data_IF_616712020229
#
_entry.id   IF_616712020229
#
_cell.length_a   1.000
_cell.length_b   1.000
_cell.length_c   1.000
_cell.angle_alpha   90.00
_cell.angle_beta   90.00
_cell.angle_gamma   90.00
#
_symmetry.space_group_name_H-M   'P 1'
#
loop_
_entity.id
_entity.type
_entity.pdbx_description
1 polymer ?
#
# COMPACT_ATOMS: atom_id res chain seq x y z
N UNK A 1 8.22 30.12 -42.84
CA UNK A 1 7.37 28.83 -42.56
C UNK A 1 8.17 27.40 -43.40
N UNK A 2 8.93 26.94 -42.93
CA UNK A 2 9.53 25.83 -43.68
C UNK A 2 8.55 24.33 -43.98
N UNK A 3 7.66 25.18 -44.77
CA UNK A 3 6.26 23.91 -45.67
C UNK A 3 6.92 22.66 -45.83
N UNK A 4 7.81 22.29 -45.68
CA UNK A 4 8.70 20.61 -45.42
C UNK A 4 8.53 20.14 -44.44
N UNK A 5 8.00 20.74 -43.00
CA UNK A 5 7.61 20.42 -41.73
C UNK A 5 5.80 20.01 -42.16
N UNK A 6 5.37 20.18 -42.57
CA UNK A 6 3.83 19.84 -43.36
C UNK A 6 3.78 18.70 -43.57
N UNK A 7 4.99 17.89 -43.89
CA UNK A 7 4.78 17.01 -44.51
C UNK A 7 3.70 15.13 -44.01
N UNK A 8 4.06 15.23 -42.55
CA UNK A 8 3.61 14.21 -41.65
C UNK A 8 1.91 14.58 -42.23
N UNK A 9 1.52 15.56 -41.97
CA UNK A 9 0.11 16.16 -41.93
C UNK A 9 -0.40 15.87 -42.99
N UNK A 10 0.47 16.31 -44.16
CA UNK A 10 0.10 16.41 -45.66
C UNK A 10 -0.66 14.43 -45.82
N UNK A 11 0.53 13.74 -45.35
CA UNK A 11 0.62 11.99 -45.71
C UNK A 11 -0.65 11.69 -44.93
N UNK A 12 -0.97 12.33 -43.75
CA UNK A 12 -2.09 11.67 -42.60
C UNK A 12 -3.33 11.99 -43.11
N UNK A 13 -3.43 12.50 -44.24
CA UNK A 13 -4.82 13.55 -44.72
C UNK A 13 -5.25 14.82 -43.67
N UNK A 14 -4.69 15.20 -42.73
CA UNK A 14 -5.10 16.13 -41.71
C UNK A 14 -4.85 17.88 -41.88
N UNK A 15 -4.89 17.82 -43.35
CA UNK A 15 -4.70 19.16 -43.64
C UNK A 15 -5.99 19.41 -44.36
N UNK A 16 -6.68 21.29 -44.54
CA UNK A 16 -7.41 21.76 -45.46
C UNK A 16 -7.39 21.58 -46.65
N UNK A 17 -8.32 21.19 -47.93
CA UNK A 17 -8.71 21.33 -49.45
C UNK A 17 -7.03 22.56 -49.29
N UNK A 18 -7.57 23.39 -49.08
CA UNK A 18 -6.33 24.93 -49.79
C UNK A 18 -4.98 24.78 -49.33
N UNK A 19 -4.64 24.38 -47.81
CA UNK A 19 -3.35 24.15 -47.67
C UNK A 19 -2.72 22.68 -48.29
N UNK A 20 -3.62 21.68 -48.77
CA UNK A 20 -3.30 20.76 -49.77
C UNK A 20 -2.60 21.24 -51.02
N UNK A 21 -3.95 21.79 -51.21
CA UNK A 21 -2.97 22.06 -52.67
C UNK A 21 -1.59 22.99 -52.62
N UNK A 22 -1.98 23.97 -51.45
CA UNK A 22 0.02 25.07 -51.24
C UNK A 22 0.98 24.21 -50.95
N UNK A 23 0.71 22.70 -50.52
CA UNK A 23 1.78 21.90 -50.58
C UNK A 23 1.59 21.11 -51.48
N UNK A 24 0.82 20.56 -52.43
CA UNK A 24 1.31 19.90 -53.50
C UNK A 24 1.96 21.04 -54.31
N UNK A 25 1.54 22.42 -54.39
CA UNK A 25 2.68 23.36 -55.34
C UNK A 25 4.17 23.17 -54.70
N UNK A 26 4.36 23.26 -53.43
CA UNK A 26 5.59 23.14 -52.66
C UNK A 26 6.60 21.75 -52.77
N UNK A 27 5.55 20.36 -53.33
CA UNK A 27 6.30 19.22 -53.18
C UNK A 27 6.30 18.68 -54.53
N UNK A 28 5.80 19.75 -56.20
CA UNK A 28 6.49 19.87 -57.16
C UNK A 28 7.98 20.46 -57.07
N UNK A 29 7.96 21.16 -56.16
CA UNK A 29 9.62 22.16 -56.08
C UNK A 29 10.23 22.06 -55.41
N UNK A 30 10.01 20.70 -54.05
CA UNK A 30 10.94 20.60 -53.64
C UNK A 30 11.23 18.76 -53.45
N UNK A 31 12.72 18.61 -53.81
CA UNK A 31 13.42 17.81 -54.25
C UNK A 31 13.44 16.95 -52.67
N UNK A 32 13.38 17.08 -51.89
CA UNK A 32 13.46 16.38 -50.24
C UNK A 32 12.12 15.64 -49.89
N UNK A 33 11.40 16.55 -50.53
CA UNK A 33 9.54 16.55 -49.93
C UNK A 33 9.17 14.83 -51.24
N UNK A 34 9.97 15.27 -52.45
CA UNK A 34 9.94 14.58 -53.47
C UNK A 34 10.23 12.69 -52.75
N UNK A 35 11.39 12.98 -52.58
CA UNK A 35 12.51 11.86 -52.15
C UNK A 35 11.54 10.98 -51.17
N UNK A 36 11.48 11.88 -50.15
CA UNK A 36 10.55 10.94 -49.11
C UNK A 36 9.28 10.87 -49.27
N UNK A 37 8.20 11.21 -50.47
CA UNK A 37 7.18 10.56 -50.73
C UNK A 37 7.23 9.06 -51.65
N UNK A 38 8.39 9.17 -52.18
CA UNK A 38 8.79 7.94 -53.26
C UNK A 38 9.26 6.65 -52.41
N UNK A 39 10.11 7.36 -51.21
CA UNK A 39 10.94 6.40 -50.25
C UNK A 39 9.27 5.53 -49.30
N UNK A 40 8.56 6.29 -48.77
CA UNK A 40 7.26 5.59 -48.52
C UNK A 40 6.41 4.75 -49.38
N UNK A 41 6.36 5.48 -50.79
CA UNK A 41 5.48 4.74 -51.50
C UNK A 41 6.42 3.27 -52.16
N UNK A 42 7.72 3.50 -51.84
CA UNK A 42 8.64 2.41 -52.04
C UNK A 42 8.29 0.66 -51.05
N UNK A 43 8.11 1.60 -50.08
CA UNK A 43 7.80 0.78 -48.64
C UNK A 43 6.63 0.12 -48.76
N UNK A 44 5.98 1.26 -49.06
CA UNK A 44 4.16 0.61 -48.92
C UNK A 44 3.72 -0.10 -49.87
N UNK A 45 4.66 -0.42 -51.60
CA UNK A 45 4.90 -1.57 -52.32
C UNK A 45 5.34 -2.82 -52.10
N UNK A 46 6.19 -2.79 -51.29
CA UNK A 46 7.23 -3.73 -50.74
C UNK A 46 5.48 -4.58 -49.50
N UNK A 47 5.26 -3.99 -48.27
CA UNK A 47 4.25 -4.55 -47.40
C UNK A 47 3.06 -4.88 -48.13
N UNK A 48 2.63 -4.02 -49.54
CA UNK A 48 1.29 -4.78 -50.52
C UNK A 48 2.12 -5.90 -51.46
N UNK A 49 3.39 -6.23 -51.58
CA UNK A 49 3.43 -7.23 -51.92
C UNK A 49 3.96 -8.68 -51.38
N UNK A 50 3.45 -8.28 -49.42
CA UNK A 50 3.80 -9.36 -48.71
C UNK A 50 2.98 -10.77 -48.74
N UNK A 51 2.54 -11.51 -49.04
CA UNK A 51 1.85 -12.37 -48.85
C UNK A 51 1.36 -12.45 -47.65
N UNK A 52 0.20 -11.83 -47.58
CA UNK A 52 -0.78 -11.96 -45.52
C UNK A 52 -0.58 -13.23 -45.31
N UNK A 53 -0.09 -14.02 -45.07
CA UNK A 53 0.07 -15.49 -44.31
C UNK A 53 -0.91 -15.13 -43.28
N UNK A 54 -2.38 -15.96 -43.22
CA UNK A 54 -3.13 -15.88 -41.89
C UNK A 54 -1.96 -16.59 -40.70
N UNK A 55 -1.32 -15.98 -40.22
CA UNK A 55 -1.37 -16.83 -38.63
C UNK A 55 -2.31 -16.77 -38.34
N UNK A 56 -2.70 -18.05 -37.92
CA UNK A 56 -3.90 -18.51 -37.06
C UNK A 56 -3.50 -18.46 -35.85
N UNK A 57 -3.19 -17.19 -35.42
CA UNK A 57 -2.99 -16.52 -33.89
C UNK A 57 -3.96 -16.99 -33.11
N UNK A 58 -5.60 -17.02 -33.52
CA UNK A 58 -6.68 -17.07 -32.82
C UNK A 58 -5.96 -18.71 -32.24
N UNK A 59 -5.76 -19.75 -33.25
CA UNK A 59 -5.75 -20.74 -32.84
C UNK A 59 -4.73 -21.15 -31.78
N UNK A 60 -3.74 -20.26 -32.21
CA UNK A 60 -2.55 -20.44 -31.43
C UNK A 60 -2.71 -19.89 -30.07
N UNK A 61 -3.26 -18.80 -29.97
CA UNK A 61 -3.66 -18.03 -28.25
C UNK A 61 -4.97 -18.92 -27.36
N UNK A 62 -5.83 -20.10 -28.35
CA UNK A 62 -6.62 -20.23 -28.12
C UNK A 62 -6.23 -21.75 -27.58
N UNK A 63 -5.09 -22.17 -28.57
CA UNK A 63 -4.35 -23.49 -28.20
C UNK A 63 -3.62 -23.73 -26.43
N UNK A 64 -3.15 -22.31 -27.04
CA UNK A 64 -2.05 -22.02 -25.31
C UNK A 64 -3.51 -21.07 -23.74
N UNK A 65 -4.16 -20.74 -24.52
CA UNK A 65 -5.20 -20.17 -23.47
C UNK A 65 -5.78 -21.67 -22.85
N UNK A 66 -6.90 -22.50 -23.82
CA UNK A 66 -7.54 -23.36 -23.50
C UNK A 66 -6.82 -24.81 -23.83
N UNK A 67 -5.60 -24.85 -24.10
CA UNK A 67 -4.93 -26.45 -23.83
C UNK A 67 -4.72 -26.94 -22.58
N UNK A 68 -5.76 -27.51 -22.51
CA UNK A 68 -5.87 -28.59 -20.89
C UNK A 68 -4.06 -29.34 -20.61
N UNK A 69 -3.41 -28.55 -19.42
CA UNK A 69 -2.56 -29.08 -19.04
C UNK A 69 -2.28 -30.32 -18.95
N UNK A 70 -1.52 -31.38 -19.38
CA UNK A 70 -1.79 -32.55 -19.48
C UNK A 70 -1.41 -32.42 -18.08
N UNK A 71 -2.56 -34.32 -17.92
CA UNK A 71 -3.25 -34.54 -16.36
C UNK A 71 -2.44 -34.73 -15.64
N UNK A 72 -1.08 -35.02 -15.46
CA UNK A 72 -0.28 -35.02 -14.60
C UNK A 72 0.32 -34.23 -13.67
N UNK A 73 0.38 -32.72 -14.32
CA UNK A 73 0.31 -31.28 -13.56
C UNK A 73 -0.37 -31.15 -12.43
N UNK A 74 -1.72 -31.52 -12.93
CA UNK A 74 -2.72 -31.66 -11.85
C UNK A 74 -2.79 -32.07 -10.79
N UNK A 75 -2.62 -33.74 -11.16
CA UNK A 75 -2.48 -34.52 -10.57
C UNK A 75 -1.12 -34.01 -9.48
N UNK A 76 -0.15 -33.67 -9.60
CA UNK A 76 0.64 -33.37 -9.08
C UNK A 76 0.71 -32.41 -8.12
N UNK A 77 -0.14 -30.72 -8.61
CA UNK A 77 -0.40 -30.13 -7.84
C UNK A 77 -1.68 -30.15 -7.06
N UNK A 78 -2.69 -31.37 -6.85
CA UNK A 78 -3.28 -31.57 -6.13
C UNK A 78 -3.12 -32.25 -4.85
N UNK A 79 -1.85 -33.17 -5.18
CA UNK A 79 -1.05 -33.48 -3.82
C UNK A 79 -0.09 -32.19 -3.11
N UNK A 80 0.01 -31.39 -3.87
CA UNK A 80 0.92 -30.08 -3.17
C UNK A 80 -0.35 -28.84 -2.33
N UNK A 81 -1.68 -29.39 -2.46
CA UNK A 81 -2.42 -28.83 -1.68
C UNK A 81 -3.29 -29.09 -0.27
N UNK A 82 -2.59 -30.00 0.48
CA UNK A 82 -2.86 -29.69 1.69
C UNK A 82 -1.78 -29.03 2.42
N UNK A 83 -1.28 -28.13 1.94
CA UNK A 83 -0.46 -27.13 2.25
C UNK A 83 -1.75 -25.98 3.15
N UNK A 84 -2.38 -25.68 2.75
CA UNK A 84 -3.70 -24.69 3.13
C UNK A 84 -4.08 -25.61 4.62
N UNK A 85 -4.01 -26.81 4.64
CA UNK A 85 -4.51 -27.30 5.98
C UNK A 85 -3.55 -27.40 6.69
N UNK A 86 -1.94 -27.75 6.36
CA UNK A 86 -1.00 -27.65 7.50
C UNK A 86 -0.88 -26.47 7.76
N UNK A 87 -0.85 -25.19 6.60
CA UNK A 87 -0.75 -23.73 7.90
C UNK A 87 -1.74 -23.07 8.24
N UNK A 88 -2.96 -23.90 8.83
CA UNK A 88 -4.15 -23.82 9.58
C UNK A 88 -3.62 -24.34 10.49
N UNK A 89 -3.00 -25.74 10.85
CA UNK A 89 -2.81 -26.74 11.87
C UNK A 89 -1.52 -26.11 12.60
N UNK A 90 -0.60 -25.77 11.60
CA UNK A 90 1.03 -24.89 12.37
C UNK A 90 0.40 -23.81 13.20
N UNK A 91 -0.64 -22.89 12.69
CA UNK A 91 -0.91 -21.58 13.24
C UNK A 91 -1.77 -21.79 14.20
N UNK A 92 -2.74 -23.37 14.57
CA UNK A 92 -3.78 -23.41 15.65
C UNK A 92 -2.72 -24.41 16.90
N UNK A 93 -1.40 -24.87 16.28
CA UNK A 93 -0.29 -25.16 17.36
C UNK A 93 0.06 -23.97 18.39
N UNK A 94 0.68 -23.42 17.28
CA UNK A 94 1.18 -21.92 18.04
C UNK A 94 0.18 -21.15 19.22
N UNK A 95 -1.15 -21.22 18.56
CA UNK A 95 -1.57 -20.36 19.65
C UNK A 95 -1.93 -21.35 20.84
N UNK A 96 -2.14 -22.81 20.33
CA UNK A 96 -2.11 -23.43 21.73
C UNK A 96 -0.86 -22.94 22.71
N UNK A 97 0.18 -23.53 22.28
CA UNK A 97 1.96 -22.77 22.34
C UNK A 97 1.82 -22.04 23.47
N UNK A 98 1.25 -20.66 22.86
CA UNK A 98 1.11 -19.30 23.45
C UNK A 98 0.28 -19.39 24.52
N UNK A 99 -1.06 -20.18 24.51
CA UNK A 99 -2.11 -20.05 25.32
C UNK A 99 -1.59 -21.07 26.63
N UNK A 100 -0.95 -21.87 26.60
CA UNK A 100 -0.29 -22.39 27.86
C UNK A 100 1.30 -21.70 27.96
N UNK A 101 1.72 -21.12 27.55
CA UNK A 101 3.01 -20.42 27.99
C UNK A 101 3.11 -18.76 28.29
N UNK A 102 1.94 -18.26 28.63
CA UNK A 102 1.76 -17.34 28.72
C UNK A 102 1.24 -17.31 30.09
N UNK A 103 2.09 -16.73 31.25
CA UNK A 103 2.04 -16.66 32.32
C UNK A 103 0.82 -16.24 33.02
N UNK A 104 -0.17 -16.75 33.53
CA UNK A 104 -1.61 -16.66 34.02
C UNK A 104 -1.55 -15.24 34.77
N UNK A 105 -2.54 -14.50 34.56
CA UNK A 105 -2.39 -13.42 34.95
C UNK A 105 -1.82 -13.52 36.49
N UNK A 106 -0.94 -13.21 36.79
CA UNK A 106 -0.30 -12.67 38.28
C UNK A 106 -1.30 -11.23 38.81
N UNK A 107 -1.85 -12.58 39.72
CA UNK A 107 -2.87 -12.10 40.84
C UNK A 107 -1.74 -10.76 41.84
N UNK A 108 -1.93 -9.80 41.12
CA UNK A 108 -0.37 -8.94 41.85
C UNK A 108 -1.44 -8.68 43.19
N UNK A 109 -1.15 -9.07 44.65
CA UNK A 109 -2.23 -8.46 45.43
C UNK A 109 -2.10 -7.63 46.07
N UNK A 110 -3.71 -7.35 45.83
CA UNK A 110 -4.18 -5.85 46.21
C UNK A 110 -3.55 -5.38 47.96
N UNK A 111 -2.97 -6.42 48.55
CA UNK A 111 -2.10 -6.21 49.70
C UNK A 111 -0.65 -5.26 49.64
N UNK A 112 -0.33 -5.86 48.10
CA UNK A 112 1.12 -4.92 47.81
C UNK A 112 0.92 -3.79 47.42
N UNK A 113 0.10 -3.69 46.47
CA UNK A 113 -0.26 -2.09 46.33
C UNK A 113 -0.85 -1.28 47.32
N UNK A 114 -1.27 -1.62 48.37
CA UNK A 114 -2.12 -1.47 49.71
C UNK A 114 -0.70 -1.11 50.62
N UNK A 115 0.57 -2.07 50.55
CA UNK A 115 1.62 -1.66 51.41
C UNK A 115 2.14 -0.58 50.97
N UNK A 116 1.98 -0.51 49.29
CA UNK A 116 3.08 0.73 48.68
C UNK A 116 2.49 2.30 48.88
N UNK A 117 1.07 2.15 49.01
CA UNK A 117 0.44 3.61 49.53
C UNK A 117 0.50 3.67 50.38
N UNK A 118 0.52 2.61 51.72
CA UNK A 118 0.69 3.64 53.40
C UNK A 118 2.29 3.79 53.41
N UNK A 119 2.83 3.22 52.48
CA UNK A 119 4.22 3.87 52.75
C UNK A 119 4.82 4.97 52.15
N UNK A 120 4.17 5.32 51.20
CA UNK A 120 4.45 6.53 50.59
C UNK A 120 3.62 7.58 51.15
N UNK A 121 2.33 7.24 51.75
CA UNK A 121 1.64 8.32 52.90
C UNK A 121 2.72 8.55 53.90
N UNK A 122 3.17 7.81 54.75
CA UNK A 122 3.79 8.09 56.08
C UNK A 122 5.09 8.48 55.31
N UNK A 123 5.34 8.58 54.44
CA UNK A 123 6.71 9.30 54.11
C UNK A 123 6.59 10.34 53.34
N UNK A 124 5.43 10.78 52.62
CA UNK A 124 4.53 12.31 52.59
C UNK A 124 4.28 12.65 53.84
N UNK A 125 4.36 12.97 55.15
CA UNK A 125 3.59 13.28 55.96
C UNK A 125 4.28 14.44 56.26
N UNK A 126 5.05 15.92 56.07
CA UNK A 126 5.63 16.59 56.44
C UNK A 126 5.93 16.80 57.85
N UNK A 127 6.86 17.27 58.28
CA UNK A 127 7.41 17.22 59.72
C UNK A 127 6.16 18.51 60.11
N UNK A 128 5.85 19.34 59.07
CA UNK A 128 5.67 20.44 59.26
C UNK A 128 3.28 20.79 59.24
N UNK A 129 3.22 19.41 59.07
CA UNK A 129 1.67 18.97 59.73
C UNK A 129 1.63 18.40 60.84
N UNK A 130 2.41 17.70 61.09
CA UNK A 130 2.95 17.33 62.40
C UNK A 130 3.01 18.60 63.82
N UNK A 131 3.66 19.28 63.58
CA UNK A 131 3.94 20.79 64.27
C UNK A 131 2.43 21.30 64.18
N UNK A 132 1.51 21.30 62.52
CA UNK A 132 0.22 21.93 62.66
C UNK A 132 -0.65 21.58 63.21
N UNK A 133 -0.87 19.91 63.37
CA UNK A 133 -1.49 19.19 64.25
C UNK A 133 -1.50 19.72 66.11
N UNK A 134 -0.42 19.70 66.60
CA UNK A 134 0.65 20.66 67.42
C UNK A 134 -0.59 21.53 68.13
N UNK A 135 -0.17 22.78 67.03
CA UNK A 135 -0.74 23.86 67.55
C UNK A 135 -2.57 23.95 67.41
N UNK A 136 -2.85 23.25 66.79
CA UNK A 136 -4.29 23.23 66.82
C UNK A 136 -4.92 22.30 68.10
N UNK A 137 -4.36 21.35 68.95
CA UNK A 137 -4.09 20.86 70.15
C UNK A 137 -4.30 22.08 71.01
N UNK A 138 -3.50 22.52 70.62
CA UNK A 138 -3.09 23.68 72.06
C UNK A 138 -4.02 24.98 72.31
N UNK A 139 -4.68 25.41 70.65
CA UNK A 139 -5.98 25.91 70.55
C UNK A 139 -6.47 25.75 71.36
N UNK A 140 -7.22 24.60 71.14
CA UNK A 140 -8.23 23.96 71.78
C UNK A 140 -8.12 23.80 73.25
N UNK A 141 -6.95 23.87 74.14
CA UNK A 141 -6.63 24.04 75.62
C UNK A 141 -6.86 25.29 75.77
N UNK A 142 -6.54 25.99 75.13
CA UNK A 142 -7.06 27.59 75.17
C UNK A 142 -8.32 28.18 75.36
N UNK A 143 -8.86 27.73 74.51
CA UNK A 143 -10.36 27.75 74.58
C UNK A 143 -11.11 27.15 75.07
N UNK A 144 -10.82 26.06 75.96
CA UNK A 144 -11.54 25.25 77.23
C UNK A 144 -11.12 26.62 78.39
N UNK A 145 -10.03 26.87 78.41
CA UNK A 145 -9.47 27.82 79.47
C UNK A 145 -10.17 29.20 79.71
N UNK A 146 -10.20 30.31 78.66
CA UNK A 146 -11.08 31.30 78.14
C UNK A 146 -12.68 30.92 78.39
N UNK A 147 -13.28 30.03 78.29
CA UNK A 147 -14.61 29.82 78.08
C UNK A 147 -15.20 29.45 79.53
N UNK A 148 -14.60 29.25 80.48
CA UNK A 148 -15.53 29.19 82.10
C UNK A 148 -15.24 30.31 82.75
N UNK A 149 -16.00 31.65 82.24
CA UNK A 149 -15.98 32.81 83.51
C UNK A 149 -16.79 31.73 84.83
N UNK A 150 -16.36 32.16 86.01
CA UNK A 150 -16.96 32.14 87.18
C UNK A 150 -18.22 33.40 87.34
#
# INVERSE_FOLDING_TARGET
MDKCKLFDRYRDNEMSESERSDFELHLAACRNCREKMALLGNIVGLIKQEPIRPLDLAEQIAEKAFGQPRSWDTWVLSWLKPSQALAALVIALIFISLFWFLPGPQKVSVFWEYEQLMNQADAAIPAARLLQAGSDSEFMVWLQQEGNPQ
#
